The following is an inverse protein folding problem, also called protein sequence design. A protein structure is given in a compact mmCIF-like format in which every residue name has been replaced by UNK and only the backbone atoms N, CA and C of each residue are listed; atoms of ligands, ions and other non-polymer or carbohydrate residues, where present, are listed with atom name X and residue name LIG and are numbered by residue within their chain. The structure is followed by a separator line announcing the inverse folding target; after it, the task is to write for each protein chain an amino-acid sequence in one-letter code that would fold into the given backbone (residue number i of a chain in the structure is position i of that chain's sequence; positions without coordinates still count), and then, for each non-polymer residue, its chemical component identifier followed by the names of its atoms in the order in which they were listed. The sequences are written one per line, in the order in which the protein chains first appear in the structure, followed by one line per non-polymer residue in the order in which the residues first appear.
data_IF_479163899880
#
_entry.id   IF_479163899880
#
_cell.length_a   1.000
_cell.length_b   1.000
_cell.length_c   1.000
_cell.angle_alpha   90.00
_cell.angle_beta   90.00
_cell.angle_gamma   90.00
#
_symmetry.space_group_name_H-M   'P 1'
#
loop_
_entity.id
_entity.type
_entity.pdbx_description
1 polymer ?
#
# COMPACT_ATOMS: atom_id res chain seq x y z
N UNK A 1 4.23 -6.20 25.24
CA UNK A 1 3.71 -6.53 23.78
C UNK A 1 2.28 -5.47 23.70
N UNK A 2 1.91 -4.99 22.44
CA UNK A 2 1.06 -4.39 21.97
C UNK A 2 -0.77 -4.96 22.92
N UNK A 3 -1.23 -4.34 23.41
CA UNK A 3 -2.75 -5.03 24.38
C UNK A 3 -4.21 -4.76 23.39
N UNK A 4 -4.82 -5.45 23.07
CA UNK A 4 -5.87 -5.03 22.22
C UNK A 4 -7.22 -5.22 22.97
N UNK A 5 -8.11 -4.23 23.41
CA UNK A 5 -8.96 -4.20 24.13
C UNK A 5 -10.46 -4.60 22.76
N UNK A 6 -11.58 -5.30 22.93
CA UNK A 6 -12.65 -5.49 22.45
C UNK A 6 -13.83 -4.75 22.68
N UNK A 7 -14.24 -3.45 21.95
CA UNK A 7 -14.70 -2.30 22.66
C UNK A 7 -16.33 -2.95 22.08
N UNK A 8 -16.59 -3.55 21.01
CA UNK A 8 -17.92 -4.35 20.91
C UNK A 8 -17.98 -5.82 20.57
N UNK A 9 -19.14 -5.96 20.42
CA UNK A 9 -19.35 -8.00 20.58
C UNK A 9 -18.68 -8.12 18.59
N UNK A 10 -17.92 -8.49 18.74
CA UNK A 10 -17.21 -8.55 17.31
C UNK A 10 -16.99 -10.50 17.19
N UNK A 11 -16.62 -11.34 15.87
CA UNK A 11 -16.09 -11.98 15.33
C UNK A 11 -14.39 -12.11 15.42
N UNK A 12 -13.71 -12.34 15.67
CA UNK A 12 -12.24 -12.51 15.32
C UNK A 12 -11.71 -13.20 14.22
N UNK A 13 -11.35 -13.15 12.91
CA UNK A 13 -11.66 -14.13 11.91
C UNK A 13 -10.62 -14.63 10.97
N UNK A 14 -10.27 -15.73 10.71
CA UNK A 14 -9.16 -16.48 10.19
C UNK A 14 -8.84 -16.06 8.99
N UNK A 15 -9.60 -15.47 8.39
CA UNK A 15 -9.56 -14.97 7.08
C UNK A 15 -10.76 -13.38 6.88
N UNK A 16 -10.55 -12.83 5.67
CA UNK A 16 -11.86 -11.84 5.49
C UNK A 16 -12.76 -11.67 4.50
N UNK A 17 -13.60 -12.73 5.44
CA UNK A 17 -15.21 -13.30 4.92
C UNK A 17 -15.98 -12.35 5.78
N UNK A 18 -17.20 -12.87 5.75
CA UNK A 18 -18.27 -12.56 6.39
C UNK A 18 -18.28 -14.01 7.50
N UNK A 19 -18.44 -13.35 8.70
CA UNK A 19 -18.52 -14.87 9.46
C UNK A 19 -19.66 -15.10 9.61
N UNK A 20 -20.82 -15.39 8.74
CA UNK A 20 -21.24 -16.08 8.26
C UNK A 20 -20.73 -17.12 7.52
N UNK A 21 -20.12 -16.99 6.74
CA UNK A 21 -19.28 -17.51 5.87
C UNK A 21 -18.27 -18.21 6.14
N UNK A 22 -17.97 -18.05 7.82
CA UNK A 22 -17.00 -19.18 8.03
C UNK A 22 -17.23 -19.85 9.05
N UNK A 23 -16.59 -21.13 9.01
CA UNK A 23 -16.35 -22.05 9.77
C UNK A 23 -16.47 -21.87 10.80
N UNK A 24 -16.77 -22.68 12.14
CA UNK A 24 -16.09 -22.14 13.74
C UNK A 24 -15.34 -22.04 14.08
N UNK A 25 -14.56 -23.25 13.23
CA UNK A 25 -13.09 -23.34 13.07
C UNK A 25 -12.10 -22.26 12.98
N UNK A 26 -12.63 -20.91 12.14
CA UNK A 26 -12.23 -19.93 11.34
C UNK A 26 -12.69 -18.47 11.84
N UNK A 27 -13.29 -18.74 13.48
CA UNK A 27 -13.74 -18.11 14.33
C UNK A 27 -13.85 -17.96 15.35
N UNK A 28 -13.73 -16.58 16.43
CA UNK A 28 -13.85 -16.50 17.66
C UNK A 28 -14.65 -15.65 18.17
N UNK A 29 -15.54 -15.95 18.64
CA UNK A 29 -16.82 -14.92 19.23
C UNK A 29 -15.74 -14.02 20.51
N UNK A 30 -15.84 -12.46 20.00
CA UNK A 30 -15.24 -11.85 21.73
C UNK A 30 -16.05 -10.76 21.99
N UNK A 31 -16.80 -10.90 23.09
CA UNK A 31 -17.64 -10.50 23.74
C UNK A 31 -16.82 -8.92 23.98
N UNK A 32 -17.72 -7.43 24.05
CA UNK A 32 -17.10 -6.31 24.61
C UNK A 32 -16.45 -6.47 26.31
N UNK A 33 -14.87 -5.86 25.63
CA UNK A 33 -14.51 -5.85 27.43
C UNK A 33 -13.50 -6.98 26.93
N UNK A 34 -13.75 -7.91 26.04
CA UNK A 34 -12.29 -8.87 26.23
C UNK A 34 -11.00 -8.21 25.98
N UNK A 35 -10.06 -8.63 26.81
CA UNK A 35 -8.45 -7.91 26.20
C UNK A 35 -8.06 -9.32 25.90
N UNK A 36 -6.74 -9.20 25.27
CA UNK A 36 -5.73 -9.63 24.64
C UNK A 36 -4.08 -9.26 24.25
N UNK A 37 -3.22 -10.08 23.90
CA UNK A 37 -2.22 -8.92 23.94
C UNK A 37 -1.85 -9.71 22.21
N UNK A 38 -1.08 -9.23 21.72
CA UNK A 38 -0.84 -9.22 20.27
C UNK A 38 1.05 -9.26 20.04
N UNK A 39 1.52 -10.32 19.19
CA UNK A 39 3.06 -9.99 19.41
C UNK A 39 3.37 -8.72 18.55
N UNK A 40 2.51 -8.90 16.87
CA UNK A 40 2.72 -8.59 16.03
C UNK A 40 0.76 -7.79 15.46
N UNK A 41 1.04 -6.70 14.86
CA UNK A 41 -0.42 -5.91 13.88
C UNK A 41 -0.43 -5.09 13.04
N UNK A 42 -0.91 -5.59 12.09
CA UNK A 42 -1.16 -3.78 11.00
C UNK A 42 -2.44 -4.01 10.36
N UNK A 43 -2.56 -2.53 10.00
CA UNK A 43 -3.91 -2.72 9.33
C UNK A 43 -4.35 -3.53 8.27
N UNK A 44 -5.56 -3.77 7.22
CA UNK A 44 -5.75 -4.72 6.17
C UNK A 44 -6.62 -3.95 5.51
N UNK A 45 -6.83 -4.66 4.66
CA UNK A 45 -8.62 -4.51 3.53
C UNK A 45 -9.52 -4.68 4.46
N UNK A 46 -10.69 -3.35 3.99
CA UNK A 46 -11.94 -3.44 4.50
C UNK A 46 -12.33 -3.13 5.87
N UNK A 47 -11.30 -2.38 6.41
CA UNK A 47 -11.65 -1.81 7.94
C UNK A 47 -10.80 -3.12 8.88
N UNK A 48 -9.84 -3.89 8.50
CA UNK A 48 -9.69 -4.69 9.44
C UNK A 48 -8.37 -4.44 9.43
N UNK A 49 -8.14 -4.75 10.92
CA UNK A 49 -6.47 -5.44 11.70
C UNK A 49 -5.91 -6.71 11.51
N UNK A 50 -4.98 -7.20 11.00
CA UNK A 50 -4.65 -8.23 11.05
C UNK A 50 -3.88 -8.37 12.28
N UNK A 51 -3.35 -9.41 13.36
CA UNK A 51 -3.55 -9.50 14.87
C UNK A 51 -2.58 -10.94 14.71
N UNK A 52 -1.52 -10.85 14.84
CA UNK A 52 -0.65 -12.09 15.54
C UNK A 52 -0.53 -12.02 16.69
N UNK A 53 -1.33 -12.83 17.39
CA UNK A 53 -1.82 -12.81 18.76
C UNK A 53 -0.69 -13.82 19.81
N UNK A 54 -0.18 -12.74 20.45
CA UNK A 54 0.85 -13.91 21.94
C UNK A 54 0.77 -15.19 22.33
N UNK A 55 -0.86 -15.48 22.38
CA UNK A 55 -1.41 -16.88 22.97
C UNK A 55 -2.68 -17.06 21.76
N UNK A 56 -2.28 -17.71 21.35
CA UNK A 56 -3.53 -18.74 20.32
C UNK A 56 -4.64 -18.34 21.11
N UNK A 57 -5.96 -18.21 20.35
CA UNK A 57 -7.84 -18.04 20.98
C UNK A 57 -8.24 -19.37 20.48
N UNK A 58 -8.99 -19.80 20.75
CA UNK A 58 -9.89 -21.13 21.05
C UNK A 58 -10.63 -20.57 19.89
N UNK A 59 -10.75 -21.39 19.09
CA UNK A 59 -12.23 -21.30 18.00
C UNK A 59 -13.61 -21.50 18.39
N UNK A 60 -14.45 -20.88 17.58
CA UNK A 60 -15.48 -21.56 18.04
C UNK A 60 -16.51 -23.46 18.18
N UNK A 61 -15.58 -23.82 17.20
CA UNK A 61 -15.32 -25.36 17.11
C UNK A 61 -15.16 -25.88 18.72
N UNK A 62 -14.24 -25.25 19.33
CA UNK A 62 -13.91 -25.66 21.02
C UNK A 62 -12.24 -26.33 20.57
N UNK A 63 -12.37 -26.65 19.31
CA UNK A 63 -10.73 -27.65 19.18
C UNK A 63 -9.59 -26.69 18.11
N UNK A 64 -10.31 -26.32 17.31
CA UNK A 64 -8.87 -25.46 16.26
C UNK A 64 -8.53 -23.92 17.09
N UNK A 65 -7.15 -23.74 17.37
CA UNK A 65 -6.57 -22.77 18.08
C UNK A 65 -6.30 -22.03 16.70
N UNK A 66 -6.19 -20.51 16.61
CA UNK A 66 -6.39 -19.10 15.72
C UNK A 66 -4.86 -18.82 16.55
N UNK A 67 -3.70 -18.88 15.85
CA UNK A 67 -2.64 -18.07 16.42
C UNK A 67 -2.69 -16.37 15.69
N UNK A 68 -2.86 -16.19 14.32
CA UNK A 68 -3.52 -15.14 13.58
C UNK A 68 -5.06 -14.72 12.90
N UNK A 69 -5.62 -13.55 13.26
CA UNK A 69 -6.76 -13.20 13.51
C UNK A 69 -7.34 -11.94 12.83
N UNK A 70 -8.28 -11.35 12.07
CA UNK A 70 -8.53 -10.36 11.44
C UNK A 70 -9.77 -10.03 12.45
N UNK A 71 -9.40 -8.73 13.38
CA UNK A 71 -10.42 -8.08 13.43
C UNK A 71 -10.81 -7.10 13.21
N UNK A 72 -12.53 -6.69 13.12
CA UNK A 72 -13.14 -5.02 12.44
C UNK A 72 -12.20 -4.49 13.16
N UNK A 73 -11.70 -3.51 12.87
CA UNK A 73 -10.97 -1.91 13.27
C UNK A 73 -12.18 -0.92 14.19
N UNK A 74 -13.29 -0.58 13.81
CA UNK A 74 -14.17 -0.02 14.48
C UNK A 74 -14.54 -0.78 15.34
N UNK A 75 -14.22 -1.82 15.69
CA UNK A 75 -14.80 -2.80 17.75
C UNK A 75 -13.72 -3.39 18.12
N UNK A 76 -12.41 -2.87 17.64
CA UNK A 76 -11.12 -3.47 18.39
C UNK A 76 -10.06 -1.90 18.72
N UNK A 77 -9.77 -2.04 19.76
CA UNK A 77 -8.87 -0.76 19.96
C UNK A 77 -7.27 -1.15 20.28
N UNK A 78 -6.39 -0.91 19.64
CA UNK A 78 -5.14 -1.27 19.86
C UNK A 78 -4.38 -0.72 20.70
N UNK A 79 -3.96 -0.90 22.03
CA UNK A 79 -3.44 0.41 22.73
C UNK A 79 -1.83 0.65 22.63
N UNK A 80 -1.74 2.10 22.50
CA UNK A 80 -0.83 2.76 22.24
C UNK A 80 0.03 2.71 20.89
N UNK A 81 -1.15 2.54 19.76
CA UNK A 81 -1.25 2.96 18.24
C UNK A 81 -1.13 4.12 18.30
N UNK A 82 -2.23 5.17 19.39
CA UNK A 82 -1.87 6.28 18.71
C UNK A 82 -0.53 7.43 19.26
N UNK A 83 0.35 6.43 19.75
CA UNK A 83 1.69 6.68 20.30
C UNK A 83 2.69 6.70 18.80
N UNK A 84 1.73 6.08 17.74
CA UNK A 84 2.75 5.45 16.64
C UNK A 84 2.71 6.70 16.06
N UNK A 85 4.32 7.18 15.04
CA UNK A 85 4.54 8.27 14.30
C UNK A 85 4.19 7.86 13.20
N UNK A 86 3.52 9.06 12.24
CA UNK A 86 3.41 8.80 10.62
C UNK A 86 4.58 8.14 10.28
N UNK A 87 4.38 7.31 9.36
CA UNK A 87 5.34 7.66 8.22
C UNK A 87 5.44 7.81 6.30
N UNK A 88 6.08 9.03 6.72
CA UNK A 88 5.89 10.28 5.52
C UNK A 88 7.24 10.12 4.62
N UNK A 89 7.48 9.31 3.46
CA UNK A 89 8.73 9.16 2.98
C UNK A 89 8.72 10.98 1.75
N UNK A 90 9.61 11.29 1.33
CA UNK A 90 10.11 12.74 0.90
C UNK A 90 10.15 12.23 -0.65
N UNK A 91 9.41 11.30 -1.18
CA UNK A 91 9.07 11.44 -2.39
C UNK A 91 8.62 12.50 -3.17
N UNK A 92 9.44 12.95 -4.12
CA UNK A 92 8.60 14.23 -4.87
C UNK A 92 7.38 13.54 -5.86
N UNK A 93 6.42 14.53 -5.72
CA UNK A 93 5.25 14.22 -6.72
C UNK A 93 5.66 14.73 -7.89
N UNK A 94 4.87 13.89 -8.99
CA UNK A 94 4.96 14.03 -10.19
C UNK A 94 3.64 13.52 -10.80
N UNK A 95 3.31 14.90 -11.92
CA UNK A 95 1.88 14.71 -12.95
C UNK A 95 1.89 13.55 -13.87
N UNK A 96 1.18 12.91 -14.11
CA UNK A 96 1.26 12.29 -15.42
C UNK A 96 0.76 13.21 -16.64
N UNK A 97 0.16 14.42 -16.66
CA UNK A 97 -0.42 15.19 -17.49
C UNK A 97 0.75 15.96 -18.13
N UNK A 98 2.36 15.83 -17.13
CA UNK A 98 3.12 16.50 -17.63
C UNK A 98 4.19 15.99 -18.65
N UNK A 99 3.96 14.46 -18.67
CA UNK A 99 4.38 13.64 -19.71
C UNK A 99 4.55 13.70 -20.76
N UNK A 100 6.20 13.58 -21.72
CA UNK A 100 5.82 13.42 -23.37
C UNK A 100 5.21 13.05 -24.14
N UNK A 101 4.49 13.42 -24.36
CA UNK A 101 3.55 13.24 -25.25
C UNK A 101 3.85 12.63 -26.13
N UNK A 102 4.54 12.58 -27.07
CA UNK A 102 5.26 12.18 -28.40
C UNK A 102 6.28 10.90 -28.42
N UNK A 103 6.38 9.79 -27.08
CA UNK A 103 6.53 8.49 -26.71
C UNK A 103 5.02 8.32 -26.92
N UNK A 104 4.92 8.07 -25.95
CA UNK A 104 3.37 7.37 -25.29
C UNK A 104 1.69 7.77 -25.58
N UNK A 105 2.33 8.70 -26.27
CA UNK A 105 0.37 9.52 -26.45
C UNK A 105 0.04 10.47 -24.94
N UNK A 106 -1.04 10.58 -25.23
CA UNK A 106 -1.52 11.50 -23.62
C UNK A 106 -1.53 10.87 -22.73
N UNK A 107 -1.05 11.95 -21.57
CA UNK A 107 -1.16 11.37 -19.77
C UNK A 107 -1.96 10.80 -19.10
N UNK A 108 -3.21 10.23 -20.14
CA UNK A 108 -4.70 9.98 -19.04
C UNK A 108 -3.91 8.13 -19.19
N UNK A 109 -3.32 7.80 -19.52
CA UNK A 109 -2.98 6.53 -19.31
C UNK A 109 -1.47 5.97 -19.08
N UNK A 110 -1.01 7.08 -18.08
CA UNK A 110 0.15 7.02 -17.69
C UNK A 110 0.36 7.17 -16.26
N UNK A 111 -0.68 6.46 -16.25
CA UNK A 111 -0.62 6.94 -13.99
C UNK A 111 0.82 5.83 -13.72
N UNK A 112 0.76 4.39 -13.94
CA UNK A 112 1.83 3.45 -13.80
C UNK A 112 3.17 3.85 -13.94
N UNK A 113 3.44 4.66 -15.52
CA UNK A 113 4.88 4.92 -15.45
C UNK A 113 5.48 5.87 -14.69
N UNK A 114 4.30 6.74 -14.43
CA UNK A 114 4.69 8.27 -13.72
C UNK A 114 4.64 7.93 -12.03
N UNK A 115 4.17 6.56 -11.95
CA UNK A 115 4.22 6.27 -10.28
C UNK A 115 5.39 5.45 -9.84
N UNK A 116 5.89 4.86 -11.17
CA UNK A 116 7.14 3.94 -11.09
C UNK A 116 8.34 5.06 -11.27
N UNK A 117 8.05 6.18 -11.86
CA UNK A 117 9.06 7.14 -12.33
C UNK A 117 9.27 7.84 -10.87
N UNK A 118 8.19 8.59 -9.84
CA UNK A 118 8.32 8.75 -8.41
C UNK A 118 8.74 7.74 -7.84
N UNK A 119 8.76 6.84 -7.72
CA UNK A 119 9.59 5.37 -6.72
C UNK A 119 10.92 5.85 -6.95
N UNK A 120 11.32 5.41 -8.61
CA UNK A 120 12.66 5.10 -9.15
C UNK A 120 13.86 6.04 -8.70
N UNK A 121 13.05 7.54 -8.87
CA UNK A 121 14.18 8.96 -9.00
C UNK A 121 14.12 8.99 -7.43
N UNK A 122 13.10 8.15 -6.24
CA UNK A 122 13.22 8.86 -5.21
C UNK A 122 13.81 7.56 -4.55
N UNK A 123 14.64 6.52 -4.63
CA UNK A 123 15.21 5.36 -4.70
C UNK A 123 16.95 5.61 -5.41
N UNK A 124 16.59 6.26 -6.35
CA UNK A 124 18.07 6.65 -6.72
C UNK A 124 18.46 8.33 -6.37
N UNK A 125 17.71 8.48 -5.23
CA UNK A 125 17.89 10.08 -4.59
C UNK A 125 18.55 10.90 -5.81
N UNK A 126 17.69 10.91 -6.72
CA UNK A 126 17.10 12.10 -7.80
C UNK A 126 17.92 12.08 -9.11
N UNK A 127 18.50 10.76 -9.18
CA UNK A 127 19.39 10.58 -10.19
C UNK A 127 18.91 10.21 -11.41
N UNK A 128 17.71 9.95 -11.65
CA UNK A 128 16.82 9.77 -12.82
C UNK A 128 16.68 11.44 -13.38
N UNK A 129 15.86 12.51 -12.28
CA UNK A 129 16.26 13.92 -12.90
C UNK A 129 17.31 14.79 -13.36
N UNK A 130 18.52 14.10 -13.14
CA UNK A 130 19.63 14.66 -13.26
C UNK A 130 19.90 13.80 -14.80
N UNK A 131 19.66 12.48 -15.08
CA UNK A 131 19.94 11.61 -16.14
C UNK A 131 18.83 12.84 -17.34
N UNK A 132 17.63 13.05 -16.80
CA UNK A 132 16.76 13.72 -17.62
C UNK A 132 17.37 14.82 -18.41
N UNK A 133 18.03 16.12 -17.35
CA UNK A 133 17.92 17.29 -17.78
C UNK A 133 19.28 17.31 -18.43
N UNK A 134 20.39 16.31 -17.83
CA UNK A 134 21.74 15.96 -19.26
C UNK A 134 21.13 15.67 -20.47
N UNK A 135 20.31 14.41 -20.92
CA UNK A 135 19.28 13.94 -22.08
C UNK A 135 18.29 15.21 -22.58
N UNK A 136 18.20 17.18 -21.76
CA UNK A 136 17.73 17.86 -22.32
C UNK A 136 16.50 17.33 -22.35
N UNK A 137 15.58 16.61 -21.40
CA UNK A 137 14.39 16.12 -20.67
C UNK A 137 13.79 17.06 -19.96
N UNK A 138 12.54 17.54 -20.52
CA UNK A 138 11.87 18.16 -19.74
C UNK A 138 11.56 17.78 -17.92
N UNK A 139 11.61 16.42 -17.94
CA UNK A 139 11.02 15.62 -16.37
C UNK A 139 11.35 14.16 -16.32
N UNK A 140 11.86 13.89 -15.18
CA UNK A 140 12.68 12.69 -14.86
C UNK A 140 11.22 11.33 -15.23
N UNK A 141 10.15 11.34 -15.91
CA UNK A 141 9.44 10.40 -16.80
C UNK A 141 9.15 10.80 -18.11
N UNK A 142 9.74 11.42 -18.64
CA UNK A 142 10.56 11.75 -20.04
C UNK A 142 11.57 10.88 -20.60
N UNK A 143 12.51 10.45 -19.35
CA UNK A 143 13.45 9.80 -19.53
C UNK A 143 13.42 7.92 -19.14
N UNK A 144 12.38 7.99 -18.30
CA UNK A 144 12.36 6.51 -17.45
C UNK A 144 11.14 5.99 -18.61
N UNK A 145 10.26 6.51 -19.27
CA UNK A 145 9.55 6.39 -20.42
C UNK A 145 10.02 5.33 -21.58
N UNK A 146 11.17 6.23 -22.03
CA UNK A 146 12.02 5.65 -23.23
C UNK A 146 12.93 4.27 -22.73
N UNK A 147 12.83 3.93 -21.60
CA UNK A 147 13.57 2.53 -20.57
C UNK A 147 12.00 1.48 -21.02
N UNK A 148 10.64 2.26 -20.48
CA UNK A 148 9.70 1.42 -20.23
C UNK A 148 9.31 0.90 -21.96
N UNK A 149 9.35 2.09 -23.09
CA UNK A 149 9.40 1.86 -24.27
C UNK A 149 10.67 0.64 -25.23
N UNK A 150 11.39 0.43 -24.20
CA UNK A 150 11.85 -0.96 -25.17
C UNK A 150 11.57 -2.30 -24.87
N UNK A 151 10.41 -2.36 -23.73
CA UNK A 151 9.85 -3.52 -23.23
C UNK A 151 8.56 -3.43 -23.40
N UNK A 152 7.67 -2.31 -23.16
CA UNK A 152 6.47 -2.53 -23.33
C UNK A 152 6.02 -1.46 -23.45
N UNK A 153 4.61 -1.01 -23.03
CA UNK A 153 3.92 0.09 -22.65
C UNK A 153 3.69 0.37 -21.31
N UNK A 154 3.07 1.26 -20.94
CA UNK A 154 2.97 2.15 -20.15
C UNK A 154 1.66 1.82 -19.08
N UNK A 155 0.74 1.04 -19.93
CA UNK A 155 0.03 0.14 -18.87
C UNK A 155 0.50 -1.05 -18.58
N UNK A 156 1.81 -1.42 -18.67
CA UNK A 156 2.46 -2.94 -18.90
C UNK A 156 2.87 -2.76 -17.95
N UNK A 157 2.92 -4.05 -16.66
CA UNK A 157 3.55 -3.86 -15.20
C UNK A 157 4.53 -4.47 -15.43
N UNK A 158 4.48 -5.54 -16.15
CA UNK A 158 5.60 -6.59 -16.57
C UNK A 158 7.30 -5.22 -17.36
N UNK A 159 6.60 -4.61 -18.30
CA UNK A 159 7.17 -3.46 -18.88
C UNK A 159 8.17 -2.53 -17.80
N UNK A 160 7.23 -2.27 -16.86
CA UNK A 160 8.04 -1.39 -15.60
C UNK A 160 9.23 -2.30 -14.71
N UNK A 161 8.54 -3.20 -14.29
CA UNK A 161 9.60 -3.88 -13.53
C UNK A 161 10.84 -3.82 -14.73
N UNK A 162 10.86 -4.37 -15.95
CA UNK A 162 11.77 -4.60 -16.52
C UNK A 162 12.73 -3.63 -16.70
N UNK A 163 12.02 -2.09 -16.87
CA UNK A 163 12.56 -0.67 -16.73
C UNK A 163 13.59 -0.30 -15.75
N UNK A 164 12.60 -0.67 -14.53
CA UNK A 164 13.05 -0.47 -13.31
C UNK A 164 14.41 -1.34 -13.14
N UNK A 165 14.36 -2.56 -13.68
CA UNK A 165 15.97 -3.53 -13.44
C UNK A 165 17.04 -2.96 -14.24
N UNK A 166 16.89 -2.15 -15.42
CA UNK A 166 17.61 -1.35 -16.25
C UNK A 166 18.31 0.00 -14.91
N UNK A 167 17.88 0.11 -14.21
CA UNK A 167 17.83 1.37 -13.55
C UNK A 167 18.74 0.64 -12.05
N UNK A 168 18.71 -0.40 -12.15
CA UNK A 168 19.42 -1.31 -11.19
C UNK A 168 18.57 -1.92 -9.73
N UNK A 169 17.11 -1.56 -10.15
CA UNK A 169 16.33 -1.76 -9.09
C UNK A 169 14.91 -3.07 -8.95
N UNK A 170 15.30 -4.10 -8.21
CA UNK A 170 14.60 -4.84 -8.10
C UNK A 170 12.86 -4.79 -7.81
N UNK A 171 12.14 -5.27 -8.35
CA UNK A 171 10.69 -5.50 -7.95
C UNK A 171 10.43 -6.37 -8.97
N UNK A 172 8.76 -6.85 -8.41
CA UNK A 172 8.15 -7.40 -8.90
C UNK A 172 6.27 -7.19 -8.88
N UNK A 173 5.62 -7.51 -9.68
CA UNK A 173 3.85 -7.67 -9.66
C UNK A 173 3.39 -8.53 -9.00
N UNK A 174 2.73 -8.13 -7.87
CA UNK A 174 1.63 -9.19 -7.39
C UNK A 174 0.17 -8.61 -7.38
N UNK A 175 -0.74 -9.98 -7.13
CA UNK A 175 -2.12 -9.52 -6.30
C UNK A 175 -2.02 -10.18 -4.98
N UNK A 176 -1.26 -10.32 -4.55
CA UNK A 176 -1.58 -11.24 -3.28
C UNK A 176 -0.60 -10.22 -1.69
N UNK A 177 -0.14 -9.33 -2.17
CA UNK A 177 0.38 -8.59 -1.09
C UNK A 177 -0.41 -8.07 -0.08
N UNK A 178 0.26 -7.67 1.26
CA UNK A 178 -1.00 -7.62 2.32
C UNK A 178 -0.39 -6.09 2.66
N UNK A 179 -1.64 -5.52 3.53
CA UNK A 179 -0.94 -4.32 4.02
C UNK A 179 0.36 -3.89 4.89
N UNK A 180 0.63 -5.07 5.35
CA UNK A 180 1.86 -5.70 6.36
C UNK A 180 3.26 -5.49 5.26
N UNK A 181 2.94 -5.81 4.47
CA UNK A 181 4.08 -6.06 3.36
C UNK A 181 4.38 -4.53 2.62
N UNK A 182 3.13 -3.71 2.63
CA UNK A 182 3.41 -2.50 2.30
C UNK A 182 3.98 -1.62 3.52
N UNK A 183 3.50 -1.89 4.91
CA UNK A 183 4.39 -1.31 6.13
C UNK A 183 5.76 -1.47 6.25
N UNK A 184 6.41 -2.95 5.73
CA UNK A 184 7.43 -3.51 5.67
C UNK A 184 8.39 -2.59 4.88
N UNK A 185 7.67 -2.69 3.94
CA UNK A 185 8.09 -1.26 2.67
C UNK A 185 8.31 -0.19 2.76
N UNK A 186 7.34 0.33 3.58
CA UNK A 186 7.81 1.87 4.15
C UNK A 186 8.71 2.15 5.21
N UNK A 187 9.36 1.42 5.67
CA UNK A 187 10.10 0.99 7.15
C UNK A 187 11.56 0.83 6.86
N UNK A 188 11.02 0.47 5.36
CA UNK A 188 12.46 0.21 4.94
C UNK A 188 12.92 1.39 3.93
N UNK A 189 11.88 2.54 3.65
CA UNK A 189 12.15 4.00 2.96
C UNK A 189 11.93 3.29 1.59
N UNK A 190 11.12 2.54 1.31
CA UNK A 190 10.58 1.74 0.06
C UNK A 190 9.25 2.48 -0.43
N UNK A 191 9.03 3.51 -0.85
CA UNK A 191 7.86 3.33 -1.29
C UNK A 191 7.53 2.33 -2.80
N UNK A 192 5.85 2.30 -2.49
CA UNK A 192 4.92 1.05 -3.05
C UNK A 192 4.36 1.36 -3.84
N UNK A 193 4.40 1.34 -5.54
CA UNK A 193 3.61 1.58 -6.55
C UNK A 193 2.29 0.31 -6.34
N UNK A 194 1.18 0.86 -6.53
CA UNK A 194 -0.49 0.16 -5.98
C UNK A 194 -1.12 0.78 -7.11
N UNK A 195 -2.47 -0.86 -7.56
CA UNK A 195 -3.13 -0.39 -8.33
C UNK A 195 -4.14 -0.34 -7.74
N UNK A 196 -5.24 0.60 -8.04
CA UNK A 196 -6.76 0.79 -7.26
C UNK A 196 -7.79 0.44 -8.01
N UNK A 197 -8.63 0.15 -7.31
CA UNK A 197 -9.80 -0.72 -8.60
C UNK A 197 -11.31 0.26 -8.03
N UNK A 198 -11.18 1.83 -8.13
CA UNK A 198 -12.28 2.52 -7.45
C UNK A 198 -12.13 3.37 -8.97
N UNK A 199 -11.50 3.09 -10.05
CA UNK A 199 -12.36 4.20 -11.47
C UNK A 199 -12.74 2.89 -12.58
N UNK A 200 -13.12 3.54 -13.31
CA UNK A 200 -14.26 2.56 -14.14
C UNK A 200 -13.12 1.85 -15.50
N UNK A 201 -11.86 2.02 -15.07
CA UNK A 201 -10.66 1.68 -15.80
C UNK A 201 -9.48 1.38 -14.82
N UNK A 202 -9.76 0.99 -13.62
CA UNK A 202 -8.59 0.89 -12.77
C UNK A 202 -7.76 2.37 -12.37
N UNK A 203 -6.68 2.28 -11.14
CA UNK A 203 -5.91 3.52 -11.14
C UNK A 203 -4.92 3.03 -11.05
N UNK A 204 -3.02 3.64 -10.70
CA UNK A 204 -2.31 3.24 -10.38
C UNK A 204 -1.41 4.85 -9.40
N UNK A 205 -1.04 4.45 -8.49
CA UNK A 205 -0.39 5.47 -7.71
C UNK A 205 0.47 4.92 -6.89
N UNK A 206 1.65 6.16 -6.42
CA UNK A 206 2.60 5.39 -5.33
C UNK A 206 2.19 5.61 -3.83
N UNK A 207 2.40 4.84 -2.86
CA UNK A 207 2.03 4.80 -1.75
C UNK A 207 3.60 5.04 -1.37
N UNK A 208 3.38 6.68 -0.45
CA UNK A 208 4.76 6.99 -0.16
C UNK A 208 4.52 7.20 1.83
N UNK A 209 3.49 6.57 1.95
CA UNK A 209 3.39 6.98 3.82
C UNK A 209 2.21 6.26 4.51
N UNK A 210 2.25 6.33 6.08
CA UNK A 210 1.20 5.83 6.41
C UNK A 210 0.77 6.34 7.75
N UNK A 211 -0.09 6.91 8.05
CA UNK A 211 -0.62 7.78 9.60
C UNK A 211 -1.68 6.39 10.20
N UNK A 212 -1.10 5.69 11.14
CA UNK A 212 -1.58 4.73 12.07
C UNK A 212 -2.74 5.25 13.14
N UNK A 213 -2.30 6.71 13.32
CA UNK A 213 -3.57 7.35 14.27
C UNK A 213 -5.05 7.54 13.36
N UNK A 214 -4.57 8.45 12.36
CA UNK A 214 -5.70 8.88 11.01
C UNK A 214 -6.28 7.31 10.50
N UNK A 215 -5.70 6.41 10.57
CA UNK A 215 -5.65 5.01 10.01
C UNK A 215 -5.93 5.27 8.49
N UNK A 216 -4.97 6.18 7.79
CA UNK A 216 -4.48 6.63 6.03
C UNK A 216 -3.95 6.26 6.04
N UNK A 217 -3.88 5.53 4.53
CA UNK A 217 -2.58 5.69 3.54
C UNK A 217 -1.86 6.82 2.92
N UNK A 218 -0.53 7.42 3.21
CA UNK A 218 -0.52 8.62 2.11
C UNK A 218 -0.11 8.45 0.83
N UNK A 219 -0.57 8.55 -0.52
CA UNK A 219 -0.61 8.32 -1.54
C UNK A 219 -0.10 9.78 -2.38
N UNK A 220 0.89 9.26 -3.26
CA UNK A 220 1.10 10.38 -4.47
C UNK A 220 -0.15 9.74 -5.56
N UNK A 221 -1.18 10.79 -6.30
CA UNK A 221 -2.09 10.56 -7.31
C UNK A 221 -1.27 11.35 -8.19
N UNK A 222 -0.67 10.43 -9.27
CA UNK A 222 -0.04 10.92 -10.75
C UNK A 222 -1.63 11.71 -11.45
N UNK A 223 -2.33 11.19 -11.06
CA UNK A 223 -3.80 12.20 -12.23
C UNK A 223 -4.03 14.02 -11.38
N UNK A 224 -3.50 13.64 -10.40
CA UNK A 224 -3.93 15.44 -9.80
C UNK A 224 -3.27 16.28 -10.81
N UNK A 225 -3.41 17.53 -10.60
CA UNK A 225 -3.42 18.80 -11.50
C UNK A 225 -2.02 19.83 -10.53
N UNK A 226 -2.64 19.61 -9.29
CA UNK A 226 -1.59 20.16 -8.36
C UNK A 226 -1.04 19.54 -7.19
N UNK A 227 0.48 20.13 -6.91
CA UNK A 227 0.98 18.92 -5.71
C UNK A 227 0.09 19.10 -4.56
N UNK A 228 -0.55 20.31 -3.72
CA UNK A 228 -1.41 20.42 -2.71
C UNK A 228 -2.65 19.84 -2.91
N UNK A 229 -3.06 18.65 -4.28
CA UNK A 229 -4.19 18.10 -4.09
C UNK A 229 -3.80 16.57 -4.34
N UNK A 230 -2.40 16.73 -4.77
CA UNK A 230 -1.97 14.95 -4.62
C UNK A 230 -1.61 13.95 -3.77
N UNK A 231 -1.75 14.57 -2.46
CA UNK A 231 -1.61 14.37 -1.57
C UNK A 231 -3.12 13.12 -1.04
N UNK A 232 -3.56 11.85 -1.37
CA UNK A 232 -4.62 11.41 -0.95
C UNK A 232 -4.59 10.73 0.08
N UNK A 233 -5.04 11.00 1.19
CA UNK A 233 -5.56 10.16 2.13
C UNK A 233 -5.94 8.90 2.14
N UNK A 234 -5.60 7.58 1.86
CA UNK A 234 -6.95 6.21 1.67
C UNK A 234 -6.89 5.61 2.86
N UNK A 235 -8.16 5.56 3.09
CA UNK A 235 -8.80 4.13 3.85
C UNK A 235 -9.22 2.71 3.34
N UNK A 236 -8.71 2.15 4.36
CA UNK A 236 -8.68 0.56 3.13
C UNK A 236 -9.78 -0.16 4.03
#
# INVERSE_FOLDING_TARGET
MPKVVVEANTFLKKRLLSSSDLSDAEKVFAEKGTTFEVADYAPDRNQHVFLKLSTPLKAEDKTTNLDCVYAYDPHVKVQGEETRLAIKLPVKYASQLNNDTRVFGPGWRQCNTTSNTMLADFLLKGELGKQAQQAKMSEPESFYMRLVRKYGDTTDHGAQTKALKELGIDSYFSYTLSAKDLLTSLRANIPVVVGFAYKSSGHICVIVGHDPVRKEWLVHDSNSRYENDSHKNVRF
#
